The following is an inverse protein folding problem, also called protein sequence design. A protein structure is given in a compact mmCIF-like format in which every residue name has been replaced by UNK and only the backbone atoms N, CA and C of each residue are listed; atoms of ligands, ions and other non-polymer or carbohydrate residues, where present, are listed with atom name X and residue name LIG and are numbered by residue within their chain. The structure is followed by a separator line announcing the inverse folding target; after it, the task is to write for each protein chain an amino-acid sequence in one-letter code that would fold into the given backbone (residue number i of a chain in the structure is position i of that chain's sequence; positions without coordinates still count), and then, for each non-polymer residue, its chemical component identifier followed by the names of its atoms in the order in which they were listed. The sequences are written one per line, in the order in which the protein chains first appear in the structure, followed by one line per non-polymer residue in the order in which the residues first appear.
data_IF_130595288415
#
_entry.id   IF_130595288415
#
_cell.length_a   1.000
_cell.length_b   1.000
_cell.length_c   1.000
_cell.angle_alpha   90.00
_cell.angle_beta   90.00
_cell.angle_gamma   90.00
#
_symmetry.space_group_name_H-M   'P 1'
#
loop_
_entity.id
_entity.type
_entity.pdbx_description
1 polymer ?
#
# COMPACT_ATOMS: atom_id res chain seq x y z
N UNK A 1 3.31 20.75 -5.80
CA UNK A 1 2.78 20.35 -4.25
C UNK A 1 4.18 20.65 -3.01
N UNK A 2 3.70 21.54 -2.57
CA UNK A 2 5.16 22.15 -1.39
C UNK A 2 5.37 20.79 -0.57
N UNK A 3 4.45 19.60 -0.53
CA UNK A 3 5.55 18.94 0.46
C UNK A 3 5.49 19.25 2.15
N UNK A 4 4.40 20.11 2.30
CA UNK A 4 4.62 20.55 3.43
C UNK A 4 3.93 19.47 4.92
N UNK A 5 3.64 18.53 4.93
CA UNK A 5 3.24 17.27 5.52
C UNK A 5 4.07 15.95 4.91
N UNK A 6 4.70 14.78 5.57
CA UNK A 6 5.02 13.78 5.04
C UNK A 6 3.71 12.88 5.14
N UNK A 7 2.54 13.12 6.10
CA UNK A 7 1.78 11.62 6.42
C UNK A 7 0.43 12.51 5.78
N UNK A 8 -0.36 11.94 5.54
CA UNK A 8 -1.66 12.04 4.61
C UNK A 8 -2.53 10.68 5.08
N UNK A 9 -3.65 11.22 5.72
CA UNK A 9 -4.66 10.25 6.11
C UNK A 9 -5.86 10.57 4.80
N UNK A 10 -6.14 9.20 4.63
CA UNK A 10 -7.85 9.68 3.62
C UNK A 10 -8.30 8.14 3.62
N UNK A 11 -10.11 8.50 3.29
CA UNK A 11 -10.55 7.11 3.32
C UNK A 11 -10.86 6.47 1.90
N UNK A 12 -10.93 7.44 0.81
CA UNK A 12 -11.02 7.11 -0.92
C UNK A 12 -10.56 7.91 -1.35
N UNK A 13 -8.88 8.35 -1.63
CA UNK A 13 -8.42 9.38 -3.19
C UNK A 13 -9.49 9.11 -4.22
N UNK A 14 -9.68 10.16 -4.46
CA UNK A 14 -10.26 10.09 -5.94
C UNK A 14 -9.85 9.86 -7.00
N UNK A 15 -9.82 8.49 -7.77
CA UNK A 15 -9.17 7.41 -8.16
C UNK A 15 -8.10 8.31 -8.90
N UNK A 16 -7.60 9.31 -9.55
CA UNK A 16 -7.28 9.96 -10.66
C UNK A 16 -6.86 11.17 -10.10
N UNK A 17 -5.38 11.41 -9.98
CA UNK A 17 -5.09 13.06 -10.07
C UNK A 17 -4.10 13.10 -8.92
N UNK A 18 -3.63 12.68 -7.78
CA UNK A 18 -2.98 12.98 -6.53
C UNK A 18 -1.69 12.19 -6.58
N UNK A 19 -1.17 12.61 -7.36
CA UNK A 19 0.17 12.13 -7.99
C UNK A 19 1.71 13.06 -6.66
N UNK A 20 1.42 12.32 -5.77
CA UNK A 20 2.77 12.73 -4.46
C UNK A 20 4.25 11.69 -5.43
N UNK A 21 4.77 12.35 -6.22
CA UNK A 21 5.89 11.29 -6.87
C UNK A 21 6.98 10.83 -5.50
N UNK A 22 6.83 10.58 -4.07
CA UNK A 22 7.36 10.63 -3.36
C UNK A 22 6.82 9.54 -1.86
N UNK A 23 5.41 9.05 -2.53
CA UNK A 23 5.34 7.80 -1.71
C UNK A 23 5.86 6.69 -1.47
N UNK A 24 6.47 6.41 -0.41
CA UNK A 24 7.53 4.85 -0.28
C UNK A 24 6.77 4.26 0.24
N UNK A 25 5.52 4.50 1.18
CA UNK A 25 4.59 3.55 2.56
C UNK A 25 3.64 4.01 2.14
N UNK A 26 2.49 2.99 2.06
CA UNK A 26 1.15 2.85 2.00
C UNK A 26 0.62 2.19 3.08
N UNK A 27 -0.26 2.46 3.75
CA UNK A 27 -0.90 1.99 4.93
C UNK A 27 -2.38 1.71 4.67
N UNK A 28 -2.65 0.26 4.93
CA UNK A 28 -4.07 0.40 4.82
C UNK A 28 -4.33 0.01 6.41
N UNK A 29 -5.21 1.23 7.28
CA UNK A 29 -5.31 1.05 8.15
C UNK A 29 -6.64 -0.03 8.45
N UNK A 30 -7.73 0.48 7.42
CA UNK A 30 -8.57 -0.19 7.26
C UNK A 30 -8.82 -1.51 6.01
N UNK A 31 -9.04 -2.59 6.06
CA UNK A 31 -9.19 -2.97 4.72
C UNK A 31 -9.74 -2.53 4.02
N UNK A 32 -9.20 -2.51 2.47
CA UNK A 32 -10.03 -1.95 1.52
C UNK A 32 -11.46 -2.77 1.42
N UNK A 33 -12.14 -2.59 0.32
CA UNK A 33 -13.75 -3.34 0.36
C UNK A 33 -13.30 -4.43 -0.89
N UNK A 34 -12.63 -3.89 -1.47
CA UNK A 34 -12.36 -5.34 -2.80
C UNK A 34 -10.99 -4.76 -2.89
N UNK A 35 -10.51 -6.12 -4.19
CA UNK A 35 -9.11 -6.59 -4.47
C UNK A 35 -8.76 -5.09 -5.72
N UNK A 36 -10.29 -4.54 -6.52
CA UNK A 36 -9.34 -3.72 -6.88
C UNK A 36 -8.90 -2.71 -6.31
N UNK A 37 -10.05 -2.42 -5.65
CA UNK A 37 -9.40 -0.41 -4.39
C UNK A 37 -8.30 -0.83 -3.37
N UNK A 38 -7.93 -2.19 -3.31
CA UNK A 38 -6.76 -2.85 -2.86
C UNK A 38 -5.15 -2.22 -3.67
N UNK A 39 -5.67 -2.46 -4.90
CA UNK A 39 -4.76 -2.26 -6.04
C UNK A 39 -4.57 -1.02 -6.59
N UNK A 40 -5.63 0.17 -6.19
CA UNK A 40 -5.59 1.52 -6.80
C UNK A 40 -4.79 2.30 -5.49
N UNK A 41 -4.94 1.45 -3.67
CA UNK A 41 -4.30 1.76 -2.72
C UNK A 41 -2.77 1.52 -2.97
N UNK A 42 -2.38 0.76 -3.09
CA UNK A 42 -1.00 0.33 -3.10
C UNK A 42 0.16 0.61 -4.12
N UNK A 43 -0.31 1.26 -4.98
CA UNK A 43 -0.32 1.90 -6.45
C UNK A 43 0.29 2.78 -6.44
N UNK A 44 0.08 3.60 -5.38
CA UNK A 44 0.29 5.02 -4.73
C UNK A 44 1.91 4.96 -4.48
N UNK A 45 2.49 3.92 -3.75
CA UNK A 45 3.74 3.68 -3.65
C UNK A 45 4.20 3.18 -4.91
N UNK A 46 5.64 2.77 -5.10
CA UNK A 46 6.63 2.17 -5.88
C UNK A 46 6.25 3.34 -7.88
N UNK A 47 6.14 4.01 -7.50
CA UNK A 47 5.93 4.73 -8.87
C UNK A 47 7.07 4.71 -10.25
N UNK A 48 6.77 5.17 -11.25
CA UNK A 48 7.94 5.22 -12.15
C UNK A 48 8.94 3.96 -11.81
N UNK A 49 8.65 2.90 -11.35
CA UNK A 49 9.59 1.81 -11.25
C UNK A 49 10.29 2.05 -10.17
N UNK A 50 9.90 2.48 -9.14
CA UNK A 50 11.02 2.74 -7.94
C UNK A 50 10.08 1.76 -6.94
N UNK A 51 11.13 1.63 -5.84
CA UNK A 51 10.57 0.52 -5.00
C UNK A 51 9.13 1.28 -4.24
N UNK A 52 8.52 -0.06 -3.43
CA UNK A 52 7.40 0.52 -2.58
C UNK A 52 6.99 0.22 -1.59
N UNK A 53 6.59 0.02 -0.34
CA UNK A 53 6.02 -1.07 0.58
C UNK A 53 4.55 -0.60 1.10
N UNK A 54 3.91 -1.62 1.02
CA UNK A 54 2.26 -1.63 1.10
C UNK A 54 1.99 -2.31 2.58
N UNK A 55 1.54 -1.54 3.88
CA UNK A 55 0.88 -2.47 5.04
C UNK A 55 -0.47 -2.40 5.10
N UNK A 56 -0.96 -3.51 5.19
CA UNK A 56 -2.18 -3.74 5.30
C UNK A 56 -2.98 -4.72 7.31
N UNK A 57 -3.67 -3.72 7.58
CA UNK A 57 -4.13 -4.22 9.20
C UNK A 57 -5.44 -5.20 8.74
N UNK A 58 -5.15 -6.10 9.36
CA UNK A 58 -6.74 -7.53 9.44
C UNK A 58 -7.15 -7.72 10.79
N UNK A 59 -8.16 -7.18 10.93
CA UNK A 59 -8.48 -6.88 12.41
C UNK A 59 -9.58 -8.69 12.66
N UNK A 60 -10.48 -9.06 11.34
CA UNK A 60 -10.52 -10.00 11.54
C UNK A 60 -11.27 -10.77 10.17
N UNK A 61 -12.35 -11.84 10.26
CA UNK A 61 -11.97 -12.92 9.32
C UNK A 61 -12.20 -12.39 7.95
N UNK A 62 -13.21 -11.67 7.84
CA UNK A 62 -13.62 -11.00 6.68
C UNK A 62 -12.57 -10.49 5.42
N UNK A 63 -11.81 -9.87 6.64
CA UNK A 63 -10.25 -8.57 5.82
C UNK A 63 -9.57 -9.90 5.48
N UNK A 64 -9.22 -11.11 6.27
CA UNK A 64 -8.65 -12.22 5.95
C UNK A 64 -8.89 -12.78 4.63
N UNK A 65 -10.37 -13.09 3.99
CA UNK A 65 -10.68 -12.98 3.10
C UNK A 65 -10.46 -12.25 1.69
N UNK A 66 -10.54 -11.16 2.30
CA UNK A 66 -10.09 -10.22 1.37
C UNK A 66 -8.71 -9.93 0.63
N UNK A 67 -8.02 -10.48 1.88
CA UNK A 67 -6.46 -10.41 1.70
C UNK A 67 -6.01 -11.80 0.93
N UNK A 68 -6.91 -12.54 1.12
CA UNK A 68 -6.39 -13.89 0.31
C UNK A 68 -7.26 -13.74 -0.95
N UNK A 69 -8.27 -12.92 -1.32
CA UNK A 69 -8.80 -12.85 -2.87
C UNK A 69 -7.78 -12.12 -3.55
N UNK A 70 -7.27 -10.71 -2.65
CA UNK A 70 -5.90 -10.01 -3.53
C UNK A 70 -4.99 -10.80 -3.69
N UNK A 71 -4.24 -11.67 -2.92
CA UNK A 71 -3.11 -12.75 -3.43
C UNK A 71 -3.35 -13.86 -4.31
N UNK A 72 -4.53 -14.11 -4.12
CA UNK A 72 -4.93 -15.21 -5.90
C UNK A 72 -5.14 -14.60 -6.66
N UNK A 73 -5.51 -12.96 -6.81
CA UNK A 73 -6.30 -12.68 -7.94
C UNK A 73 -5.01 -11.78 -8.79
N UNK A 74 -3.78 -11.93 -7.87
CA UNK A 74 -3.14 -10.79 -8.45
C UNK A 74 -1.61 -11.75 -8.65
N UNK A 75 -1.68 -13.32 -8.29
CA UNK A 75 -0.52 -13.98 -7.87
C UNK A 75 0.81 -13.34 -7.19
N UNK A 76 0.24 -12.64 -5.83
CA UNK A 76 1.56 -12.35 -4.66
C UNK A 76 1.07 -13.12 -3.34
N UNK A 77 1.86 -13.26 -2.69
CA UNK A 77 2.51 -13.57 -1.51
C UNK A 77 2.53 -12.16 -0.81
N UNK A 78 1.18 -12.20 0.40
CA UNK A 78 1.56 -11.54 1.53
C UNK A 78 1.59 -11.43 2.59
N UNK A 79 3.11 -11.49 3.25
CA UNK A 79 3.14 -12.41 4.03
C UNK A 79 3.16 -11.69 5.32
N UNK A 80 2.84 -12.08 6.82
CA UNK A 80 3.30 -11.57 7.71
C UNK A 80 4.33 -10.66 7.81
N UNK A 81 4.02 -9.27 8.48
CA UNK A 81 4.99 -8.62 8.87
C UNK A 81 5.99 -9.15 9.85
N UNK A 82 7.73 -8.69 9.06
CA UNK A 82 8.52 -9.82 9.94
C UNK A 82 9.21 -8.44 11.19
N UNK A 83 9.56 -9.14 12.36
CA UNK A 83 10.23 -7.71 13.26
C UNK A 83 11.28 -6.59 12.46
N UNK A 84 12.06 -7.16 11.85
CA UNK A 84 12.92 -6.35 11.31
C UNK A 84 12.57 -6.64 9.53
N UNK A 85 13.05 -5.10 8.94
CA UNK A 85 12.63 -4.79 7.48
C UNK A 85 13.97 -4.19 6.86
N UNK A 86 14.48 -4.95 5.63
CA UNK A 86 15.88 -3.77 5.09
C UNK A 86 15.35 -2.37 4.47
N UNK A 87 15.45 -1.77 4.65
CA UNK A 87 15.30 -0.14 4.40
C UNK A 87 15.06 -0.27 2.77
N UNK A 88 16.38 -1.09 2.07
CA UNK A 88 16.90 -0.81 0.69
C UNK A 88 15.81 -1.42 0.03
N UNK A 89 14.80 -2.16 0.75
CA UNK A 89 13.95 -3.20 -0.20
C UNK A 89 13.00 -2.42 -0.43
N UNK A 90 12.47 -1.04 0.19
CA UNK A 90 11.60 -0.51 -0.54
C UNK A 90 11.97 1.19 -0.43
N UNK A 91 12.93 1.67 -0.36
CA UNK A 91 13.63 2.88 -0.48
C UNK A 91 14.76 2.40 -1.85
N UNK A 92 14.60 3.36 -2.78
CA UNK A 92 16.03 3.60 -3.43
C UNK A 92 17.11 4.34 -2.71
N UNK A 93 18.16 3.90 -2.92
CA UNK A 93 19.21 5.02 -2.69
C UNK A 93 19.12 6.16 -3.18
N UNK A 94 19.20 7.07 -2.31
CA UNK A 94 19.29 9.12 -2.86
C UNK A 94 20.84 9.15 -2.76
#
# INVERSE_FOLDING_TARGET
KDFQKRILVATNLFGRGMDIERVNIVFNYDMPEDSDTYLHRVARAGRFGTKGLALTFVADEQDARTLNEVQDRFDVNVSELPEEIDISSYIEGR
#
